data_IF_215432679977
#
_entry.id   IF_215432679977
#
_cell.length_a   1.000
_cell.length_b   1.000
_cell.length_c   1.000
_cell.angle_alpha   90.00
_cell.angle_beta   90.00
_cell.angle_gamma   90.00
#
_symmetry.space_group_name_H-M   'P 1'
#
loop_
_entity.id
_entity.type
_entity.pdbx_description
1 polymer ?
#
# COMPACT_ATOMS: atom_id res chain seq x y z
N UNK A 1 9.16 -6.63 9.33
CA UNK A 1 9.71 -7.45 8.47
C UNK A 1 9.89 -8.59 8.74
N UNK A 2 9.96 -9.95 8.74
CA UNK A 2 10.37 -10.97 9.10
C UNK A 2 11.65 -11.22 7.92
N UNK A 3 12.73 -11.84 7.83
CA UNK A 3 14.06 -11.82 6.96
C UNK A 3 13.27 -13.13 6.50
N UNK A 4 13.99 -12.46 4.79
CA UNK A 4 13.30 -13.48 3.67
C UNK A 4 11.57 -13.51 3.26
N UNK A 5 11.46 -12.79 3.34
CA UNK A 5 9.69 -12.32 3.37
C UNK A 5 9.88 -11.87 1.41
N UNK A 6 9.07 -12.19 0.70
CA UNK A 6 8.68 -11.78 -0.71
C UNK A 6 7.47 -11.53 -0.40
N UNK A 7 7.87 -9.39 -1.52
CA UNK A 7 6.40 -9.45 -1.69
C UNK A 7 6.58 -8.48 -3.35
N UNK A 8 5.53 -8.97 -4.03
CA UNK A 8 5.34 -8.00 -5.36
C UNK A 8 5.04 -6.56 -5.08
N UNK A 9 5.92 -6.15 -5.52
CA UNK A 9 5.43 -4.28 -5.21
C UNK A 9 5.64 -4.00 -6.89
N UNK A 10 5.18 -2.72 -7.59
CA UNK A 10 5.05 -2.02 -8.33
C UNK A 10 6.65 -0.82 -8.20
N UNK A 11 7.19 -0.11 -9.00
CA UNK A 11 8.15 0.72 -9.12
C UNK A 11 8.02 1.62 -7.97
N UNK A 12 6.97 1.83 -7.98
CA UNK A 12 6.94 3.33 -6.94
C UNK A 12 5.98 2.69 -5.39
N UNK A 13 5.84 1.37 -5.22
CA UNK A 13 5.30 0.95 -4.03
C UNK A 13 6.17 0.53 -2.89
N UNK A 14 7.40 0.49 -3.54
CA UNK A 14 8.95 0.60 -2.45
C UNK A 14 9.00 1.95 -1.17
N UNK A 15 8.79 2.75 -2.00
CA UNK A 15 8.85 3.86 -1.62
C UNK A 15 7.86 4.53 -0.22
N UNK A 16 6.50 3.88 -1.10
CA UNK A 16 5.40 3.67 -0.04
C UNK A 16 5.48 3.07 0.96
N UNK A 17 5.99 2.09 0.58
CA UNK A 17 6.42 0.63 1.91
C UNK A 17 7.35 1.48 3.13
N UNK A 18 8.17 2.23 2.83
CA UNK A 18 9.37 3.06 3.52
C UNK A 18 8.97 3.53 4.33
N UNK A 19 8.01 4.64 3.75
CA UNK A 19 7.28 5.79 4.22
C UNK A 19 6.04 5.41 4.93
N UNK A 20 5.10 4.02 4.99
CA UNK A 20 3.92 3.41 5.94
C UNK A 20 5.05 3.06 6.92
N UNK A 21 6.36 2.44 6.55
CA UNK A 21 7.19 1.94 7.94
C UNK A 21 7.30 2.93 9.30
N UNK A 22 7.26 4.19 8.23
CA UNK A 22 7.99 5.35 9.01
C UNK A 22 6.82 6.06 10.00
N UNK A 23 5.76 5.66 9.10
CA UNK A 23 4.36 6.49 9.96
C UNK A 23 3.88 5.31 11.22
N UNK A 24 4.12 4.07 10.89
CA UNK A 24 3.65 3.15 11.66
C UNK A 24 4.59 2.89 12.92
N UNK A 25 5.70 3.07 13.15
CA UNK A 25 6.52 2.67 13.69
C UNK A 25 7.80 3.77 14.35
N UNK A 26 8.27 4.88 13.51
CA UNK A 26 9.37 5.81 14.03
C UNK A 26 8.48 7.02 13.91
N UNK A 27 7.28 7.35 13.95
CA UNK A 27 5.75 8.70 14.25
C UNK A 27 6.16 9.44 13.62
N UNK A 28 5.74 9.48 12.15
CA UNK A 28 6.05 9.71 10.98
C UNK A 28 4.24 11.13 11.26
N UNK A 29 4.29 11.90 10.64
CA UNK A 29 3.06 12.70 10.77
C UNK A 29 2.84 11.82 9.23
N UNK A 30 1.32 11.43 9.03
CA UNK A 30 0.57 11.13 7.90
C UNK A 30 0.37 12.26 6.97
N UNK A 31 0.66 13.74 7.42
CA UNK A 31 0.63 14.57 6.39
C UNK A 31 1.49 14.76 5.60
N UNK A 32 2.52 14.93 6.38
CA UNK A 32 4.20 14.57 5.54
C UNK A 32 4.56 13.39 4.59
N UNK A 33 3.57 12.12 5.17
CA UNK A 33 4.07 10.99 4.23
C UNK A 33 3.16 10.42 3.15
N UNK A 34 1.59 11.95 3.42
CA UNK A 34 0.48 11.92 1.96
C UNK A 34 1.71 13.21 1.12
N UNK A 35 2.18 14.19 1.19
CA UNK A 35 2.62 15.40 0.45
C UNK A 35 3.69 14.38 -0.40
N UNK A 36 4.85 13.35 -0.04
CA UNK A 36 5.66 12.68 -0.16
C UNK A 36 5.34 11.54 -1.43
N UNK A 37 4.49 11.01 -1.09
CA UNK A 37 3.45 10.29 -1.69
C UNK A 37 2.55 10.76 -2.72
N UNK A 38 2.21 11.60 -2.73
CA UNK A 38 1.06 12.23 -3.64
C UNK A 38 -0.61 11.77 -3.52
N UNK A 39 0.04 11.19 -1.96
CA UNK A 39 -1.86 10.44 -1.92
C UNK A 39 -2.32 11.71 -0.46
N UNK A 40 -3.68 10.96 -0.45
CA UNK A 40 -4.88 11.99 0.52
C UNK A 40 -4.01 11.43 1.89
N UNK A 41 -4.43 12.29 3.07
CA UNK A 41 -3.60 11.82 4.50
C UNK A 41 -4.35 10.79 4.69
N UNK A 42 -6.02 10.31 4.49
CA UNK A 42 -6.64 9.73 4.82
C UNK A 42 -6.13 7.76 4.18
N UNK A 43 -5.81 8.46 3.49
CA UNK A 43 -4.94 6.99 2.38
C UNK A 43 -4.02 6.48 3.24
N UNK A 44 -3.00 7.68 3.93
CA UNK A 44 -2.20 7.07 4.59
C UNK A 44 -2.75 6.71 5.64
N UNK A 45 -3.18 7.09 6.36
CA UNK A 45 -3.88 7.05 7.62
C UNK A 45 -4.70 5.24 7.73
N UNK A 46 -4.94 4.61 6.28
CA UNK A 46 -6.11 3.61 6.06
C UNK A 46 -4.37 2.70 6.20
N UNK A 47 -3.38 3.01 5.82
CA UNK A 47 -2.08 1.90 5.18
C UNK A 47 -1.62 1.40 6.43
N UNK A 48 -1.14 2.21 7.31
CA UNK A 48 -0.47 1.72 8.85
C UNK A 48 -1.20 0.39 9.40
N UNK A 49 -2.75 0.69 9.40
CA UNK A 49 -3.66 -0.20 10.08
C UNK A 49 -3.45 -1.84 9.14
N UNK A 50 -3.59 -1.87 8.03
CA UNK A 50 -3.01 -2.76 6.74
C UNK A 50 -1.56 -3.36 7.09
N UNK A 51 -1.19 -2.72 7.25
CA UNK A 51 0.94 -3.05 7.41
C UNK A 51 0.46 -3.88 8.44
N UNK A 52 0.44 -3.35 9.98
CA UNK A 52 -0.10 -4.20 11.24
C UNK A 52 -0.67 -5.40 10.62
N UNK A 53 -1.25 -6.13 10.30
CA UNK A 53 -2.51 -7.07 9.96
C UNK A 53 -1.91 -8.10 8.76
N UNK A 54 -1.05 -7.43 7.66
CA UNK A 54 -0.64 -8.22 6.72
C UNK A 54 0.79 -7.68 6.53
N UNK A 55 1.26 -6.97 7.20
CA UNK A 55 2.92 -6.77 6.51
C UNK A 55 3.35 -5.66 5.79
N UNK A 56 4.53 -5.95 4.78
CA UNK A 56 4.72 -5.30 3.56
C UNK A 56 3.66 -5.39 2.62
N UNK A 57 3.17 -6.70 2.28
CA UNK A 57 1.72 -6.83 1.40
C UNK A 57 0.74 -6.19 1.73
N UNK A 58 0.50 -5.33 3.00
CA UNK A 58 -0.73 -4.81 3.15
C UNK A 58 -0.62 -3.43 2.48
N UNK A 59 0.20 -2.81 1.97
CA UNK A 59 0.85 -1.67 1.26
C UNK A 59 0.62 -1.38 0.02
N UNK A 60 0.78 -3.00 -0.70
CA UNK A 60 0.89 -2.86 -1.89
C UNK A 60 -0.85 -2.85 -2.22
N UNK A 61 -0.93 -2.32 -3.68
CA UNK A 61 -2.14 -2.05 -4.32
C UNK A 61 -2.90 -3.01 -4.59
N UNK A 62 -4.47 -3.32 -3.96
CA UNK A 62 -5.18 -4.45 -4.15
C UNK A 62 -5.41 -4.63 -5.09
N UNK A 63 -5.68 -3.58 -6.47
CA UNK A 63 -5.67 -3.94 -7.24
C UNK A 63 -4.43 -5.10 -8.11
N UNK A 64 -3.61 -5.03 -7.48
CA UNK A 64 -2.58 -5.95 -8.10
C UNK A 64 -3.04 -7.84 -8.45
N UNK A 65 -3.23 -8.29 -9.76
CA UNK A 65 -3.62 -9.64 -9.60
C UNK A 65 -5.37 -9.95 -9.91
N UNK A 66 -5.86 -8.26 -9.26
CA UNK A 66 -7.29 -8.69 -9.65
C UNK A 66 -7.70 -7.92 -11.24
N UNK A 67 -8.91 -8.51 -11.79
CA UNK A 67 -10.10 -7.74 -13.02
C UNK A 67 -9.96 -6.13 -12.36
N UNK A 68 -10.28 -5.70 -13.35
CA UNK A 68 -10.43 -4.30 -13.09
C UNK A 68 -12.31 -3.72 -12.21
N UNK A 69 -12.56 -3.34 -11.68
CA UNK A 69 -13.95 -3.32 -10.76
C UNK A 69 -14.95 -2.91 -12.56
N UNK A 70 -14.79 -2.88 -13.21
CA UNK A 70 -15.75 -2.58 -14.91
C UNK A 70 -15.62 -3.34 -15.64
N UNK A 71 -14.55 -4.88 -15.12
CA UNK A 71 -14.49 -6.02 -16.55
C UNK A 71 -15.94 -6.65 -15.99
N UNK A 72 -16.57 -6.96 -17.51
CA UNK A 72 -17.71 -7.58 -17.63
C UNK A 72 -17.13 -9.15 -17.84
N UNK A 73 -18.55 -9.99 -17.31
CA UNK A 73 -18.23 -11.20 -17.33
C UNK A 73 -17.96 -11.60 -18.66
N UNK A 74 -16.88 -13.25 -18.91
CA UNK A 74 -17.28 -13.69 -20.41
C UNK A 74 -18.48 -13.93 -21.38
N UNK A 75 -18.50 -13.39 -22.29
CA UNK A 75 -19.65 -13.17 -22.94
C UNK A 75 -20.39 -11.47 -22.85
N UNK A 76 -20.10 -11.15 -22.11
CA UNK A 76 -20.77 -10.11 -21.89
C UNK A 76 -20.18 -8.71 -22.64
N UNK A 77 -18.23 -8.98 -23.24
CA UNK A 77 -17.32 -8.21 -23.38
C UNK A 77 -17.71 -7.82 -24.86
#
# INVERSE_FOLDING_TARGET
MRPGELVTLTMREPDRLKMIQAVAETGLKPGRAAERLGLSVRQVERLPIRYRGHGPAGVASGRHGRPGNRKLDEGLA
#
